data_IF_275561645278
#
_entry.id   IF_275561645278
#
_cell.length_a   1.000
_cell.length_b   1.000
_cell.length_c   1.000
_cell.angle_alpha   90.00
_cell.angle_beta   90.00
_cell.angle_gamma   90.00
#
_symmetry.space_group_name_H-M   'P 1'
#
loop_
_entity.id
_entity.type
_entity.pdbx_description
1 polymer ?
#
# COMPACT_ATOMS: atom_id res chain seq x y z
N UNK A 1 -51.49 53.89 -8.59
CA UNK A 1 -52.81 53.06 -9.03
C UNK A 1 -52.12 51.98 -9.99
N UNK A 2 -51.00 51.16 -9.81
CA UNK A 2 -50.18 50.69 -10.53
C UNK A 2 -50.39 49.10 -10.16
N UNK A 3 -51.31 48.82 -11.20
CA UNK A 3 -51.47 47.44 -11.42
C UNK A 3 -51.59 47.15 -12.33
N UNK A 4 -51.01 45.88 -12.88
CA UNK A 4 -51.10 44.94 -14.08
C UNK A 4 -49.95 45.20 -15.02
N UNK A 5 -48.34 44.98 -15.29
CA UNK A 5 -48.39 45.05 -16.25
C UNK A 5 -47.18 43.82 -16.35
N UNK A 6 -47.35 42.69 -15.81
CA UNK A 6 -46.50 41.42 -14.90
C UNK A 6 -47.64 39.77 -15.73
N UNK A 7 -48.62 40.07 -16.24
CA UNK A 7 -49.23 38.79 -16.78
C UNK A 7 -49.36 38.96 -18.33
N UNK A 8 -48.51 39.66 -18.61
CA UNK A 8 -48.33 39.23 -20.64
C UNK A 8 -47.48 38.46 -20.83
N UNK A 9 -46.55 37.95 -20.11
CA UNK A 9 -45.22 36.71 -20.26
C UNK A 9 -45.40 35.60 -19.79
N UNK A 10 -46.75 35.02 -19.04
CA UNK A 10 -47.25 33.75 -18.25
C UNK A 10 -47.92 33.50 -18.71
N UNK A 11 -47.75 32.45 -19.96
CA UNK A 11 -49.11 31.70 -20.56
C UNK A 11 -49.91 30.41 -19.43
N UNK A 12 -50.92 30.51 -18.98
CA UNK A 12 -51.56 29.39 -17.82
C UNK A 12 -51.57 28.44 -17.94
N UNK A 13 -51.05 27.09 -17.97
CA UNK A 13 -50.27 26.18 -18.18
C UNK A 13 -51.76 25.15 -18.23
N UNK A 14 -51.87 24.71 -19.54
CA UNK A 14 -53.53 24.05 -19.86
C UNK A 14 -53.12 22.63 -19.01
N UNK A 15 -52.24 22.16 -19.02
CA UNK A 15 -51.98 20.78 -18.54
C UNK A 15 -51.48 20.29 -17.60
N UNK A 16 -52.00 20.46 -16.73
CA UNK A 16 -51.84 20.40 -14.97
C UNK A 16 -51.61 18.86 -14.72
N UNK A 17 -52.19 18.33 -15.76
CA UNK A 17 -51.89 16.32 -15.33
C UNK A 17 -50.41 15.98 -15.91
N UNK A 18 -49.91 16.80 -16.72
CA UNK A 18 -49.08 16.09 -17.42
C UNK A 18 -47.61 16.65 -16.06
N UNK A 19 -47.81 17.97 -16.21
CA UNK A 19 -46.92 18.68 -14.45
C UNK A 19 -47.15 17.75 -13.13
N UNK A 20 -48.08 17.40 -12.82
CA UNK A 20 -48.34 16.46 -11.51
C UNK A 20 -47.40 15.42 -11.65
N UNK A 21 -47.63 14.45 -13.41
CA UNK A 21 -46.80 13.13 -13.15
C UNK A 21 -45.21 13.99 -13.47
N UNK A 22 -44.97 14.76 -13.81
CA UNK A 22 -43.60 15.19 -13.87
C UNK A 22 -43.31 15.16 -12.59
N UNK A 23 -43.87 15.97 -11.79
CA UNK A 23 -43.29 15.89 -10.57
C UNK A 23 -43.29 14.45 -9.72
N UNK A 24 -43.98 13.75 -10.08
CA UNK A 24 -44.05 12.24 -9.38
C UNK A 24 -43.03 11.05 -9.87
N UNK A 25 -42.75 11.99 -11.32
CA UNK A 25 -41.80 11.57 -11.92
C UNK A 25 -39.86 11.69 -11.09
N UNK A 26 -40.00 13.02 -10.61
CA UNK A 26 -38.83 13.83 -9.82
C UNK A 26 -38.54 13.43 -8.72
N UNK A 27 -40.13 13.31 -8.19
CA UNK A 27 -39.60 12.73 -6.53
C UNK A 27 -39.51 11.05 -6.49
N UNK A 28 -39.99 10.26 -7.55
CA UNK A 28 -38.92 9.49 -7.51
C UNK A 28 -37.87 9.48 -7.79
N UNK A 29 -36.75 10.29 -8.57
CA UNK A 29 -35.74 9.87 -8.95
C UNK A 29 -35.16 10.96 -8.05
N UNK A 30 -35.77 11.67 -7.14
CA UNK A 30 -34.83 12.03 -5.83
C UNK A 30 -34.84 10.93 -4.76
N UNK A 31 -36.13 10.27 -4.44
CA UNK A 31 -35.66 9.06 -3.58
C UNK A 31 -34.51 7.96 -4.27
N UNK A 32 -34.85 7.46 -5.24
CA UNK A 32 -33.42 7.00 -6.01
C UNK A 32 -32.04 6.99 -5.61
N UNK A 33 -31.85 8.50 -5.68
CA UNK A 33 -30.67 8.80 -5.53
C UNK A 33 -30.61 9.05 -3.97
N UNK A 34 -31.46 9.19 -3.07
CA UNK A 34 -31.22 9.11 -1.82
C UNK A 34 -30.67 7.97 -1.23
N UNK A 35 -31.69 6.49 -1.62
CA UNK A 35 -31.66 5.10 -1.33
C UNK A 35 -30.09 4.95 -2.08
N UNK A 36 -30.00 5.49 -3.45
CA UNK A 36 -28.72 4.84 -3.85
C UNK A 36 -27.49 5.67 -3.08
N UNK A 37 -27.59 6.78 -2.42
CA UNK A 37 -26.48 7.26 -1.43
C UNK A 37 -26.36 7.17 -0.32
N UNK A 38 -27.15 6.21 0.07
CA UNK A 38 -27.54 6.08 1.66
C UNK A 38 -26.99 4.33 1.45
N UNK A 39 -27.33 3.57 0.44
CA UNK A 39 -26.48 1.86 -0.09
C UNK A 39 -25.34 2.17 -0.24
N UNK A 40 -24.93 3.10 -0.74
CA UNK A 40 -22.92 3.74 -1.08
C UNK A 40 -22.71 3.54 0.06
N UNK A 41 -23.11 4.80 1.06
CA UNK A 41 -22.20 4.84 2.41
C UNK A 41 -22.64 3.49 3.20
N UNK A 42 -23.52 2.91 3.12
CA UNK A 42 -23.34 1.48 3.58
C UNK A 42 -22.33 0.42 3.37
N UNK A 43 -22.50 0.41 2.02
CA UNK A 43 -21.30 -0.18 1.34
C UNK A 43 -19.93 0.52 1.63
N UNK A 44 -19.50 1.34 1.45
CA UNK A 44 -18.53 2.08 1.61
C UNK A 44 -18.27 1.66 3.48
N UNK A 45 -19.10 1.70 4.37
CA UNK A 45 -19.05 1.23 6.28
C UNK A 45 -18.32 -0.04 6.31
N UNK A 46 -19.22 -1.24 5.40
CA UNK A 46 -18.70 -2.41 5.28
C UNK A 46 -17.27 -2.65 4.34
N UNK A 47 -16.96 -2.20 3.46
CA UNK A 47 -16.05 -2.28 2.79
C UNK A 47 -14.59 -1.74 3.69
N UNK A 48 -14.69 -0.35 4.44
CA UNK A 48 -13.85 0.12 5.25
C UNK A 48 -13.07 -0.90 6.35
N UNK A 49 -14.37 -1.88 6.78
CA UNK A 49 -14.11 -2.55 7.70
C UNK A 49 -12.83 -3.35 7.31
N UNK A 50 -13.31 -3.85 6.12
CA UNK A 50 -12.28 -4.88 5.03
C UNK A 50 -11.20 -4.32 4.60
N UNK A 51 -10.70 -2.65 4.31
CA UNK A 51 -9.71 -2.48 3.51
C UNK A 51 -8.60 -1.07 4.15
N UNK A 52 -8.92 -0.51 5.55
CA UNK A 52 -8.27 -0.28 6.44
C UNK A 52 -7.64 -0.98 7.06
N UNK A 53 -5.79 -1.28 6.65
CA UNK A 53 -4.90 -2.00 7.44
C UNK A 53 -5.47 -1.87 9.10
N UNK A 54 -5.93 -2.67 8.99
CA UNK A 54 -6.45 -3.01 11.21
C UNK A 54 -5.01 -2.06 11.55
N UNK A 55 -5.37 -1.24 12.49
CA UNK A 55 -4.03 -1.40 13.32
C UNK A 55 -3.72 -2.66 14.28
N UNK A 56 -4.33 -3.24 14.34
CA UNK A 56 -4.26 -4.94 14.57
C UNK A 56 -3.59 -5.22 14.29
N UNK A 57 -3.57 -5.44 13.02
CA UNK A 57 -2.90 -6.65 11.99
C UNK A 57 -1.72 -6.24 11.68
N UNK A 58 -0.97 -4.88 11.39
CA UNK A 58 0.32 -3.99 11.77
C UNK A 58 0.77 -4.38 12.67
N UNK A 59 0.19 -4.42 14.41
CA UNK A 59 0.85 -4.78 15.42
C UNK A 59 0.71 -7.03 15.34
N UNK A 60 0.08 -7.09 15.05
CA UNK A 60 0.28 -8.62 14.46
C UNK A 60 1.27 -9.28 13.39
N UNK A 61 1.46 -8.18 13.19
CA UNK A 61 2.75 -8.97 12.37
C UNK A 61 4.15 -8.22 12.62
N UNK A 62 4.42 -7.14 13.13
CA UNK A 62 5.25 -6.63 13.83
C UNK A 62 5.26 -7.50 15.23
N UNK A 63 4.23 -8.38 16.01
CA UNK A 63 4.80 -9.05 17.16
C UNK A 63 5.38 -10.70 16.27
N UNK A 64 4.80 -10.84 15.26
CA UNK A 64 5.22 -12.14 14.52
C UNK A 64 7.04 -11.80 13.86
N UNK A 65 6.82 -11.02 13.74
CA UNK A 65 8.57 -10.94 13.63
C UNK A 65 9.29 -10.90 14.19
N UNK A 66 9.25 -9.95 15.80
CA UNK A 66 9.96 -9.95 17.19
C UNK A 66 9.91 -11.27 17.74
N UNK A 67 8.74 -12.38 17.94
CA UNK A 67 8.61 -13.64 17.78
C UNK A 67 9.94 -14.45 16.96
N UNK A 68 9.81 -14.42 15.73
CA UNK A 68 10.67 -15.05 15.11
C UNK A 68 12.13 -14.73 15.25
N UNK A 69 12.25 -13.41 15.63
CA UNK A 69 13.43 -12.68 15.75
C UNK A 69 14.49 -13.56 17.49
N UNK A 70 13.33 -13.24 18.31
CA UNK A 70 14.08 -14.03 19.46
C UNK A 70 13.67 -15.75 19.71
N UNK A 71 13.43 -16.31 18.95
CA UNK A 71 13.42 -17.55 18.77
C UNK A 71 14.53 -18.53 17.84
N UNK A 72 15.27 -17.40 16.95
CA UNK A 72 16.62 -17.40 16.39
C UNK A 72 17.63 -16.83 17.38
N UNK A 73 17.22 -16.19 18.53
CA UNK A 73 18.20 -15.61 19.21
C UNK A 73 18.41 -16.70 20.10
N UNK A 74 17.66 -16.97 20.79
CA UNK A 74 17.61 -18.53 22.05
C UNK A 74 18.14 -19.66 21.00
N UNK A 75 18.30 -19.85 20.08
CA UNK A 75 18.79 -20.86 18.89
C UNK A 75 19.96 -20.11 19.08
N UNK A 76 20.76 -19.55 19.05
CA UNK A 76 22.09 -18.64 18.92
C UNK A 76 22.26 -18.97 20.20
N UNK A 77 21.85 -18.23 21.37
CA UNK A 77 22.32 -18.39 22.88
C UNK A 77 22.78 -20.12 23.38
N UNK A 78 21.70 -20.89 22.40
CA UNK A 78 21.93 -22.56 22.56
C UNK A 78 22.75 -22.86 22.41
N UNK A 79 23.28 -22.90 21.27
CA UNK A 79 24.11 -23.17 20.25
C UNK A 79 25.64 -22.97 20.86
N UNK A 80 25.76 -21.05 21.45
CA UNK A 80 27.25 -20.94 21.91
C UNK A 80 27.43 -21.48 23.54
N UNK A 81 26.39 -21.64 23.75
CA UNK A 81 25.95 -22.38 25.22
C UNK A 81 26.49 -23.62 25.35
N UNK A 82 26.47 -24.38 24.01
CA UNK A 82 26.53 -26.08 23.95
C UNK A 82 28.35 -25.95 23.65
N UNK A 83 28.64 -25.11 22.44
CA UNK A 83 29.87 -24.78 22.06
C UNK A 83 30.66 -24.54 23.19
N UNK A 84 30.14 -23.67 24.14
CA UNK A 84 31.47 -23.25 25.52
C UNK A 84 31.31 -24.31 26.46
N UNK A 85 30.26 -24.79 26.58
CA UNK A 85 30.37 -26.91 27.51
C UNK A 85 31.48 -27.00 26.88
N UNK A 86 31.33 -28.05 25.78
CA UNK A 86 32.65 -28.68 24.55
C UNK A 86 34.31 -27.75 24.51
N UNK A 87 33.93 -26.73 24.90
CA UNK A 87 35.01 -26.31 24.95
C UNK A 87 36.02 -25.85 25.75
N UNK A 88 35.05 -26.14 27.68
CA UNK A 88 35.72 -25.79 28.58
C UNK A 88 36.30 -27.65 28.58
N UNK A 89 35.78 -28.23 28.31
CA UNK A 89 37.19 -29.50 28.39
C UNK A 89 37.13 -30.40 29.60
N UNK A 90 37.68 -31.52 29.89
CA UNK A 90 37.94 -31.73 31.56
C UNK A 90 38.97 -30.95 32.06
N UNK A 91 38.45 -29.91 32.64
CA UNK A 91 39.27 -29.22 33.40
C UNK A 91 40.68 -29.49 34.44
N UNK A 92 41.63 -30.34 34.12
CA UNK A 92 42.73 -30.69 35.05
C UNK A 92 43.13 -29.25 36.23
N UNK A 93 43.08 -29.69 37.07
CA UNK A 93 43.22 -28.13 38.41
C UNK A 93 44.68 -28.56 38.09
N UNK A 94 45.05 -27.89 37.41
CA UNK A 94 46.81 -26.74 37.95
C UNK A 94 46.60 -26.40 38.80
N UNK A 95 47.75 -27.26 39.78
CA UNK A 95 48.27 -26.62 41.40
C UNK A 95 49.14 -25.26 40.68
N UNK A 96 48.72 -24.21 41.21
CA UNK A 96 50.09 -23.33 40.85
C UNK A 96 51.21 -23.45 41.46
N UNK A 97 52.28 -23.66 40.59
CA UNK A 97 53.33 -23.65 41.31
C UNK A 97 54.59 -23.46 40.47
N UNK A 98 55.59 -22.90 39.58
CA UNK A 98 56.67 -22.48 38.65
C UNK A 98 56.19 -22.48 37.15
N UNK A 99 57.28 -21.61 36.72
CA UNK A 99 57.36 -20.76 35.14
C UNK A 99 57.66 -22.09 34.72
N UNK A 100 57.92 -22.22 33.06
CA UNK A 100 59.04 -22.31 32.29
C UNK A 100 58.15 -23.52 30.75
N UNK A 101 58.56 -22.77 29.77
CA UNK A 101 59.02 -23.77 28.26
C UNK A 101 57.83 -23.85 27.43
N UNK A 102 58.36 -22.94 27.00
CA UNK A 102 58.54 -22.60 25.07
C UNK A 102 57.86 -23.77 24.66
N UNK A 103 57.12 -23.92 23.29
CA UNK A 103 57.84 -23.97 21.83
C UNK A 103 57.22 -23.74 20.85
N UNK A 104 56.98 -23.03 19.79
CA UNK A 104 57.23 -22.78 18.22
C UNK A 104 56.26 -23.07 17.35
N UNK A 105 55.44 -22.45 17.10
CA UNK A 105 55.87 -21.82 15.33
C UNK A 105 56.51 -22.33 14.43
N UNK A 106 55.23 -22.51 13.34
CA UNK A 106 55.40 -23.35 11.76
C UNK A 106 54.62 -22.63 11.40
N UNK A 107 54.73 -22.03 10.24
CA UNK A 107 53.82 -21.04 9.10
C UNK A 107 53.77 -22.22 8.08
N UNK A 108 53.10 -22.42 7.10
CA UNK A 108 53.19 -21.87 5.45
C UNK A 108 51.90 -21.50 5.16
N UNK A 109 52.46 -21.11 3.40
CA UNK A 109 51.49 -20.24 2.65
C UNK A 109 50.66 -20.67 2.00
N UNK A 110 49.33 -19.86 1.27
CA UNK A 110 49.66 -19.80 0.03
C UNK A 110 48.53 -20.52 -0.88
N UNK A 111 47.66 -20.32 -1.37
CA UNK A 111 47.02 -20.11 -2.82
C UNK A 111 45.99 -19.21 -3.05
N UNK A 112 45.59 -18.37 -3.79
CA UNK A 112 44.48 -18.01 -4.37
C UNK A 112 43.86 -18.30 -5.81
N UNK A 113 43.20 -17.89 -6.11
CA UNK A 113 42.46 -17.57 -7.63
C UNK A 113 41.28 -18.13 -8.28
N UNK A 114 40.11 -17.81 -8.45
CA UNK A 114 39.26 -18.17 -9.87
C UNK A 114 37.46 -18.12 -9.56
N UNK A 115 36.42 -17.53 -10.31
CA UNK A 115 35.72 -17.70 -10.09
C UNK A 115 34.43 -17.74 -10.58
N UNK A 116 33.19 -17.87 -10.68
CA UNK A 116 32.41 -18.70 -10.85
C UNK A 116 32.01 -19.15 -12.23
N UNK A 117 31.40 -20.28 -12.93
CA UNK A 117 30.68 -20.54 -14.03
C UNK A 117 29.66 -20.33 -13.83
N UNK A 118 28.97 -19.99 -15.16
CA UNK A 118 27.71 -19.40 -15.29
C UNK A 118 26.57 -20.87 -16.02
N UNK A 119 25.15 -20.84 -15.65
CA UNK A 119 24.70 -21.36 -16.64
C UNK A 119 23.02 -20.49 -16.84
N UNK A 120 22.89 -20.41 -18.50
CA UNK A 120 21.98 -19.39 -18.89
C UNK A 120 20.84 -20.50 -19.42
N UNK A 121 19.72 -20.46 -18.57
CA UNK A 121 18.67 -20.87 -19.44
C UNK A 121 17.82 -20.16 -20.49
N UNK A 122 17.47 -20.27 -21.35
CA UNK A 122 17.07 -19.52 -22.54
C UNK A 122 15.76 -18.89 -21.98
N UNK A 123 15.23 -18.18 -22.21
CA UNK A 123 14.03 -16.97 -21.67
C UNK A 123 13.42 -17.49 -23.08
N UNK A 124 12.01 -17.25 -23.06
CA UNK A 124 11.28 -17.82 -23.65
C UNK A 124 11.18 -16.39 -24.66
N UNK A 125 11.24 -16.21 -25.51
CA UNK A 125 10.76 -14.81 -26.26
C UNK A 125 9.23 -14.54 -26.43
N UNK A 126 8.31 -14.30 -26.03
CA UNK A 126 7.20 -13.38 -25.79
C UNK A 126 7.48 -12.44 -26.54
N UNK A 127 7.03 -11.90 -27.48
CA UNK A 127 7.17 -10.33 -28.15
C UNK A 127 5.91 -9.52 -26.88
N UNK A 128 6.90 -8.94 -25.85
CA UNK A 128 6.08 -8.45 -25.01
C UNK A 128 6.41 -6.84 -25.78
N UNK A 129 4.63 -6.40 -25.93
CA UNK A 129 4.15 -5.12 -26.57
C UNK A 129 5.06 -4.41 -25.29
N UNK A 130 5.54 -3.33 -25.51
CA UNK A 130 6.00 -2.68 -24.85
C UNK A 130 4.66 -1.76 -24.33
N UNK A 131 4.66 -2.48 -23.03
CA UNK A 131 3.27 -2.07 -22.09
C UNK A 131 3.46 -0.66 -21.26
N UNK A 132 3.20 0.05 -22.03
CA UNK A 132 3.04 1.67 -20.97
C UNK A 132 3.31 1.56 -19.93
N UNK A 133 4.36 1.75 -19.49
CA UNK A 133 4.28 2.46 -17.52
C UNK A 133 3.18 3.12 -17.55
N UNK A 134 2.29 2.46 -17.00
CA UNK A 134 1.12 3.86 -16.17
C UNK A 134 1.84 4.07 -15.00
N UNK A 135 1.42 5.60 -14.51
CA UNK A 135 1.50 6.25 -13.26
C UNK A 135 0.35 6.42 -12.86
N UNK A 136 -0.37 5.76 -11.52
CA UNK A 136 -1.45 6.02 -10.80
C UNK A 136 -1.46 7.11 -10.23
N UNK A 137 -2.35 8.48 -10.10
CA UNK A 137 -2.34 9.65 -9.48
C UNK A 137 -4.00 9.60 -9.11
N UNK A 138 -4.10 10.01 -7.26
CA UNK A 138 -5.62 10.56 -7.20
C UNK A 138 -6.01 11.80 -8.14
N UNK A 139 -7.41 11.58 -8.74
CA UNK A 139 -8.28 12.82 -8.80
C UNK A 139 -7.99 13.99 -8.46
N UNK A 140 -8.20 14.06 -7.64
CA UNK A 140 -8.03 15.14 -6.43
C UNK A 140 -6.94 15.75 -6.81
N UNK A 141 -5.95 15.64 -7.01
CA UNK A 141 -3.88 15.76 -6.63
C UNK A 141 -3.65 16.07 -8.28
N UNK A 142 -4.74 15.49 -9.31
CA UNK A 142 -4.41 15.62 -10.46
C UNK A 142 -5.11 16.82 -11.03
N UNK A 143 -6.46 17.72 -10.46
CA UNK A 143 -7.09 18.67 -10.64
C UNK A 143 -6.05 19.89 -9.98
N UNK A 144 -5.93 19.94 -8.91
CA UNK A 144 -5.34 20.37 -8.04
C UNK A 144 -3.86 21.05 -8.87
N UNK A 145 -2.78 20.11 -9.19
CA UNK A 145 -1.59 20.32 -10.61
C UNK A 145 -2.00 21.03 -11.38
N UNK A 146 -3.30 20.55 -12.13
CA UNK A 146 -3.44 21.20 -13.35
C UNK A 146 -3.99 22.33 -13.43
N UNK A 147 -4.49 23.14 -12.31
CA UNK A 147 -5.25 24.58 -11.62
C UNK A 147 -3.91 25.49 -11.56
N UNK A 148 -2.75 24.92 -10.38
CA UNK A 148 -1.76 25.33 -10.38
C UNK A 148 -0.93 25.42 -11.78
N UNK A 149 -0.59 24.84 -12.73
CA UNK A 149 0.04 25.29 -14.13
C UNK A 149 -0.79 25.63 -14.82
N UNK A 150 -0.03 26.74 -15.37
CA UNK A 150 -0.54 27.65 -16.45
C UNK A 150 -0.78 27.10 -17.38
N UNK A 151 -0.04 26.39 -18.05
CA UNK A 151 -0.61 25.72 -19.23
C UNK A 151 -1.53 24.49 -19.14
N UNK A 152 -1.87 24.03 -18.08
CA UNK A 152 -2.77 23.57 -17.94
C UNK A 152 -4.63 23.41 -17.25
N UNK A 153 -4.46 25.06 -16.51
CA UNK A 153 -5.20 25.45 -16.18
C UNK A 153 -6.11 25.72 -16.87
N UNK A 154 -6.64 25.69 -17.94
CA UNK A 154 -7.62 26.32 -19.60
C UNK A 154 -7.64 24.90 -20.09
N UNK A 155 -7.02 24.04 -20.01
CA UNK A 155 -7.38 22.58 -20.69
C UNK A 155 -8.70 22.11 -20.71
N UNK A 156 -9.07 21.44 -21.90
CA UNK A 156 -9.85 20.68 -21.98
C UNK A 156 -10.34 19.52 -20.90
N UNK A 157 -8.79 18.96 -20.88
CA UNK A 157 -8.94 17.45 -19.63
C UNK A 157 -9.19 17.95 -18.26
N UNK A 158 -8.97 19.46 -17.95
CA UNK A 158 -9.22 19.87 -16.38
C UNK A 158 -10.94 20.08 -16.69
N UNK A 159 -11.69 20.70 -17.98
CA UNK A 159 -12.79 21.38 -18.07
C UNK A 159 -13.80 19.21 -17.70
N UNK A 160 -13.54 18.56 -18.16
CA UNK A 160 -13.80 17.35 -18.34
C UNK A 160 -13.76 16.50 -16.96
N UNK A 161 -12.44 16.83 -16.31
CA UNK A 161 -12.41 16.16 -15.03
C UNK A 161 -13.32 17.41 -13.98
N UNK A 162 -13.91 18.24 -13.94
CA UNK A 162 -14.51 19.28 -13.13
C UNK A 162 -15.78 18.64 -13.47
N UNK A 163 -16.92 18.32 -14.88
CA UNK A 163 -18.00 18.14 -14.87
C UNK A 163 -18.30 16.53 -14.48
N UNK A 164 -18.21 16.22 -13.03
CA UNK A 164 -19.07 15.06 -12.58
C UNK A 164 -20.32 14.44 -13.06
#
# INVERSE_FOLDING_TARGET
MDSCKEDEWHEPSSDVRSQLKFFEQLERMEKQRKDEREREILLRAAKSRSRQEDPEQARLKQKAKEMQQQELAQMRQREANLTALAAIGPRKKRKVDSPGATTTGTEVSGSSAGSPGGSSAPSCSSRQYNRQRITRVNLRDFIFYMEQERETSRSLLLYRALLK
#
